data_IF_323442734331
#
_entry.id   IF_323442734331
#
_cell.length_a   1.000
_cell.length_b   1.000
_cell.length_c   1.000
_cell.angle_alpha   90.00
_cell.angle_beta   90.00
_cell.angle_gamma   90.00
#
_symmetry.space_group_name_H-M   'P 1'
#
loop_
_entity.id
_entity.type
_entity.pdbx_description
1 polymer ?
#
# COMPACT_ATOMS: atom_id res chain seq x y z
N UNK A 1 43.75 58.87 -12.76
CA UNK A 1 44.88 60.09 -11.93
C UNK A 1 44.82 59.62 -10.73
N UNK A 2 45.27 59.31 -9.45
CA UNK A 2 45.74 59.87 -8.79
C UNK A 2 44.66 59.54 -7.50
N UNK A 3 44.72 58.47 -6.39
CA UNK A 3 45.48 58.61 -5.45
C UNK A 3 45.01 58.71 -3.44
N UNK A 4 45.14 57.74 -3.29
CA UNK A 4 45.54 57.64 -1.67
C UNK A 4 44.14 58.14 -0.85
N UNK A 5 44.09 57.23 0.50
CA UNK A 5 45.31 57.07 1.64
C UNK A 5 44.36 57.43 2.80
N UNK A 6 43.51 56.74 3.35
CA UNK A 6 43.92 55.90 4.86
C UNK A 6 43.32 56.70 6.30
N UNK A 7 42.95 55.67 7.04
CA UNK A 7 43.64 55.47 8.41
C UNK A 7 43.15 56.61 9.42
N UNK A 8 42.02 55.91 10.53
CA UNK A 8 42.31 54.90 11.68
C UNK A 8 41.67 55.70 12.75
N UNK A 9 41.28 54.83 13.98
CA UNK A 9 40.96 54.39 15.77
C UNK A 9 39.93 55.32 15.85
N UNK A 10 38.97 54.54 16.10
CA UNK A 10 38.51 53.73 17.63
C UNK A 10 38.33 54.99 18.81
N UNK A 11 37.12 55.39 19.19
CA UNK A 11 37.07 55.65 20.74
C UNK A 11 35.82 54.99 21.14
N UNK A 12 35.49 54.19 22.26
CA UNK A 12 33.80 54.09 22.99
C UNK A 12 33.50 55.28 23.56
N UNK A 13 32.44 55.31 23.61
CA UNK A 13 31.73 56.23 24.97
C UNK A 13 30.24 55.52 25.14
N UNK A 14 30.03 54.81 26.30
CA UNK A 14 28.25 54.62 26.90
C UNK A 14 28.12 56.10 26.92
N UNK A 15 26.44 56.04 26.56
CA UNK A 15 25.83 56.97 27.20
C UNK A 15 24.61 55.93 27.03
N UNK A 16 23.89 56.00 28.24
CA UNK A 16 22.70 55.28 28.81
C UNK A 16 21.77 56.98 28.44
N UNK A 17 20.75 55.90 27.43
CA UNK A 17 19.30 56.68 27.52
C UNK A 17 18.46 56.33 27.77
N UNK A 18 17.32 56.55 28.61
CA UNK A 18 15.96 55.79 29.28
C UNK A 18 15.39 56.56 28.28
N UNK A 19 14.10 55.24 27.16
CA UNK A 19 13.43 55.58 26.32
C UNK A 19 12.07 54.68 27.30
N UNK A 20 10.96 55.93 27.60
CA UNK A 20 10.07 55.59 28.10
C UNK A 20 9.23 54.43 27.05
N UNK A 21 8.97 53.33 27.43
CA UNK A 21 8.04 52.37 26.83
C UNK A 21 6.61 52.92 27.28
N UNK A 22 6.54 53.18 25.56
CA UNK A 22 4.30 53.74 25.59
C UNK A 22 3.81 52.05 25.76
N UNK A 23 3.19 51.70 26.65
CA UNK A 23 1.92 50.94 27.11
C UNK A 23 0.79 50.78 25.75
N UNK A 24 1.23 50.50 25.05
CA UNK A 24 0.02 50.43 24.06
C UNK A 24 0.16 49.20 23.35
N UNK A 25 0.17 48.21 23.45
CA UNK A 25 0.30 46.62 22.88
C UNK A 25 -1.23 46.35 22.75
N UNK A 26 -2.12 46.78 21.88
CA UNK A 26 -3.29 45.96 21.52
C UNK A 26 -3.14 44.62 21.50
N UNK A 27 -3.84 43.98 22.45
CA UNK A 27 -3.92 42.52 22.60
C UNK A 27 -4.42 41.49 21.29
N UNK A 28 -3.88 41.62 20.20
CA UNK A 28 -4.23 40.83 19.08
C UNK A 28 -5.06 39.63 19.63
N UNK A 29 -6.26 39.19 19.85
CA UNK A 29 -6.93 37.82 20.43
C UNK A 29 -6.24 37.43 18.62
N UNK A 30 -5.20 36.49 18.76
CA UNK A 30 -5.69 35.28 17.72
C UNK A 30 -6.44 34.87 17.82
N UNK A 31 -7.34 34.20 17.34
CA UNK A 31 -8.68 33.51 17.27
C UNK A 31 -7.83 32.34 17.38
N UNK A 32 -7.37 31.74 18.47
CA UNK A 32 -7.09 30.20 18.79
C UNK A 32 -7.86 29.11 18.12
N UNK A 33 -8.40 29.03 16.85
CA UNK A 33 -9.01 27.77 16.41
C UNK A 33 -7.70 26.39 17.42
N UNK A 34 -8.87 25.72 17.87
CA UNK A 34 -8.33 24.66 18.43
C UNK A 34 -7.44 24.00 17.29
N UNK A 35 -6.22 23.38 17.48
CA UNK A 35 -5.54 22.47 16.69
C UNK A 35 -6.22 21.53 17.06
N UNK A 36 -6.61 20.58 15.42
CA UNK A 36 -7.35 19.34 15.52
C UNK A 36 -6.09 18.15 16.26
N UNK A 37 -6.76 17.59 17.19
CA UNK A 37 -5.75 16.79 17.73
C UNK A 37 -5.24 15.57 16.64
N UNK A 38 -3.94 15.47 16.64
CA UNK A 38 -3.27 14.12 15.58
C UNK A 38 -3.29 13.04 16.49
N UNK A 39 -3.91 12.48 16.29
CA UNK A 39 -4.17 11.04 16.91
C UNK A 39 -2.92 9.85 16.20
N UNK A 40 -2.62 10.07 14.63
CA UNK A 40 -2.11 9.55 14.46
C UNK A 40 -0.65 8.43 14.95
N UNK A 41 -0.15 8.85 15.73
CA UNK A 41 1.31 8.37 16.14
C UNK A 41 0.91 7.78 17.50
N UNK A 42 -0.44 8.40 17.92
CA UNK A 42 -1.02 7.39 19.08
C UNK A 42 -2.08 5.84 18.41
N UNK A 43 -2.26 6.18 17.74
CA UNK A 43 -3.24 4.95 16.32
C UNK A 43 -2.13 3.79 16.54
N UNK A 44 -0.98 4.76 15.69
CA UNK A 44 0.06 3.79 15.39
C UNK A 44 1.06 3.41 16.28
N UNK A 45 0.92 3.47 17.57
CA UNK A 45 2.05 2.66 18.60
C UNK A 45 1.06 2.00 19.73
N UNK A 46 -0.33 1.97 19.62
CA UNK A 46 -1.77 1.46 20.22
C UNK A 46 -2.20 0.21 19.12
N UNK A 47 -1.52 0.24 18.42
CA UNK A 47 -2.30 -0.58 17.20
C UNK A 47 -2.45 -1.92 17.69
N UNK A 48 -1.23 -2.29 18.35
CA UNK A 48 -1.37 -4.15 18.82
C UNK A 48 -2.43 -4.46 19.84
N UNK A 49 -3.02 -3.22 20.51
CA UNK A 49 -4.43 -3.62 21.13
C UNK A 49 -5.20 -4.08 20.38
N UNK A 50 -5.82 -3.15 19.19
CA UNK A 50 -6.49 -3.47 18.47
C UNK A 50 -6.44 -4.58 17.36
N UNK A 51 -5.41 -4.72 17.35
CA UNK A 51 -4.85 -6.07 15.65
C UNK A 51 -6.31 -7.24 16.38
N UNK A 52 -6.87 -7.74 15.17
CA UNK A 52 -7.29 -9.09 15.39
C UNK A 52 -6.43 -10.32 14.84
N UNK A 53 -6.34 -10.87 15.77
CA UNK A 53 -5.12 -11.83 16.45
C UNK A 53 -4.86 -13.41 15.76
N UNK A 54 -6.58 -13.40 15.23
CA UNK A 54 -6.76 -14.85 14.64
C UNK A 54 -6.66 -14.47 12.71
N UNK A 55 -6.27 -13.59 12.51
CA UNK A 55 -6.21 -13.22 11.05
C UNK A 55 -4.36 -12.89 11.25
N UNK A 56 -3.97 -13.66 10.99
CA UNK A 56 -2.45 -13.62 10.63
C UNK A 56 -1.49 -13.60 9.48
N UNK A 57 -2.10 -14.03 8.82
CA UNK A 57 -2.05 -14.54 7.00
C UNK A 57 -3.10 -13.48 6.53
N UNK A 58 -2.85 -13.57 4.73
CA UNK A 58 -3.72 -13.15 3.73
C UNK A 58 -4.14 -13.75 3.18
N UNK A 59 -4.28 -15.39 3.13
CA UNK A 59 -4.89 -16.50 2.66
C UNK A 59 -6.04 -17.14 3.83
N UNK A 60 -6.39 -16.12 4.43
CA UNK A 60 -7.65 -16.60 5.26
C UNK A 60 -8.91 -16.47 4.33
N UNK A 61 -9.79 -17.25 5.09
CA UNK A 61 -11.03 -18.14 4.08
C UNK A 61 -12.48 -17.21 4.63
N UNK A 62 -13.49 -16.61 3.90
CA UNK A 62 -14.90 -16.78 4.18
C UNK A 62 -15.39 -17.36 5.81
N UNK A 63 -15.21 -18.38 5.83
CA UNK A 63 -15.28 -19.37 7.07
C UNK A 63 -14.74 -18.85 8.54
N UNK A 64 -13.41 -17.97 8.66
CA UNK A 64 -12.49 -17.58 9.40
C UNK A 64 -12.52 -16.12 10.03
N UNK A 65 -13.64 -15.48 8.82
CA UNK A 65 -14.32 -14.32 8.91
C UNK A 65 -15.74 -14.13 9.96
N UNK A 66 -16.55 -15.35 9.58
CA UNK A 66 -17.91 -15.28 10.01
C UNK A 66 -17.82 -15.54 11.75
N UNK A 67 -17.16 -15.97 12.31
CA UNK A 67 -17.10 -16.11 13.69
C UNK A 67 -16.69 -14.91 14.17
N UNK A 68 -16.02 -13.92 13.31
CA UNK A 68 -15.70 -12.40 13.91
C UNK A 68 -17.09 -11.82 13.43
N UNK A 69 -17.40 -11.76 12.49
CA UNK A 69 -18.83 -11.06 12.25
C UNK A 69 -19.44 -11.63 13.26
N UNK A 70 -20.23 -12.11 13.51
CA UNK A 70 -21.17 -12.64 14.42
C UNK A 70 -20.82 -12.07 15.54
N UNK A 71 -19.67 -12.04 16.47
CA UNK A 71 -19.47 -11.62 17.12
C UNK A 71 -19.48 -9.73 17.32
N UNK A 72 -19.26 -9.43 16.15
CA UNK A 72 -19.39 -8.10 16.39
C UNK A 72 -20.40 -6.99 17.15
N UNK A 73 -20.54 -6.29 18.32
CA UNK A 73 -21.82 -5.82 19.11
C UNK A 73 -22.47 -4.67 17.65
N UNK A 74 -21.81 -4.48 16.49
CA UNK A 74 -22.13 -4.04 15.55
C UNK A 74 -23.50 -3.97 15.15
N UNK A 75 -24.83 -3.16 14.21
CA UNK A 75 -25.73 -3.49 13.55
C UNK A 75 -24.90 -4.21 12.45
N UNK A 76 -25.56 -5.47 11.55
CA UNK A 76 -24.84 -6.13 10.66
C UNK A 76 -26.10 -7.24 9.92
N UNK A 77 -25.69 -7.29 8.87
CA UNK A 77 -26.65 -8.13 7.52
C UNK A 77 -26.32 -8.34 6.80
N UNK A 78 -26.53 -9.64 6.50
CA UNK A 78 -26.35 -10.41 5.23
C UNK A 78 -27.16 -9.52 3.88
N UNK A 79 -26.74 -9.10 3.37
CA UNK A 79 -26.74 -8.14 2.18
C UNK A 79 -27.61 -9.06 0.68
N UNK A 80 -26.01 -9.78 0.30
CA UNK A 80 -26.22 -10.43 -0.61
C UNK A 80 -26.24 -12.11 -0.26
N UNK A 81 -25.91 -12.73 -1.49
CA UNK A 81 -25.24 -14.33 -1.55
C UNK A 81 -24.09 -14.06 -2.75
N UNK A 82 -22.91 -14.51 -2.84
CA UNK A 82 -21.89 -14.91 -3.80
C UNK A 82 -22.65 -15.93 -4.95
N UNK A 83 -22.20 -15.84 -5.99
CA UNK A 83 -22.35 -17.11 -6.82
C UNK A 83 -22.38 -18.61 -6.24
N UNK A 84 -21.40 -18.31 -5.56
CA UNK A 84 -21.78 -20.14 -4.86
C UNK A 84 -22.12 -19.69 -3.40
N UNK A 85 -23.22 -19.27 -3.07
CA UNK A 85 -24.54 -18.70 -2.07
C UNK A 85 -23.35 -18.71 -0.74
N UNK A 86 -22.81 -17.90 -0.68
CA UNK A 86 -21.70 -17.38 0.10
C UNK A 86 -22.67 -15.90 0.95
N UNK A 87 -22.99 -15.86 1.65
CA UNK A 87 -23.08 -14.75 2.43
C UNK A 87 -22.28 -13.65 2.17
N UNK A 88 -22.89 -12.22 1.88
CA UNK A 88 -21.72 -11.19 1.89
C UNK A 88 -22.60 -10.31 3.16
N UNK A 89 -21.75 -10.17 4.27
CA UNK A 89 -22.60 -9.17 5.07
C UNK A 89 -21.87 -7.72 5.02
N UNK A 90 -22.91 -6.36 5.68
CA UNK A 90 -23.04 -5.31 5.74
C UNK A 90 -22.53 -4.75 7.20
N UNK A 91 -21.64 -4.46 7.66
CA UNK A 91 -21.56 -3.92 8.94
C UNK A 91 -21.89 -2.37 8.89
N UNK A 92 -22.56 -1.91 10.17
CA UNK A 92 -22.77 -0.30 10.30
C UNK A 92 -22.74 0.11 11.62
N UNK A 93 -21.98 1.19 11.64
CA UNK A 93 -21.70 2.19 12.58
C UNK A 93 -21.65 3.44 12.55
N UNK A 94 -22.12 4.27 13.54
CA UNK A 94 -22.72 5.48 13.94
C UNK A 94 -24.05 5.90 13.43
N UNK A 95 -24.17 7.04 13.44
CA UNK A 95 -25.70 7.91 13.08
C UNK A 95 -25.26 8.84 12.33
N UNK A 96 -23.87 9.35 12.66
CA UNK A 96 -24.04 10.90 11.68
C UNK A 96 -24.86 11.19 10.00
N UNK A 97 -24.85 12.02 9.61
CA UNK A 97 -25.40 12.41 8.40
C UNK A 97 -24.36 12.34 7.18
N UNK A 98 -23.23 11.99 7.66
CA UNK A 98 -21.92 11.68 6.47
C UNK A 98 -22.07 10.60 6.34
N UNK A 99 -22.57 10.44 4.94
CA UNK A 99 -22.28 8.09 5.21
C UNK A 99 -21.08 8.62 4.34
N UNK A 100 -20.17 7.00 4.38
CA UNK A 100 -19.15 6.41 4.18
C UNK A 100 -19.48 5.03 4.19
N UNK A 101 -19.15 4.27 2.77
CA UNK A 101 -19.37 2.94 2.10
C UNK A 101 -17.68 2.85 1.59
N UNK A 102 -17.35 1.71 2.49
CA UNK A 102 -15.67 0.92 2.43
C UNK A 102 -16.51 -0.53 2.18
N UNK A 103 -15.23 -0.63 0.87
CA UNK A 103 -15.28 -2.23 0.75
C UNK A 103 -14.25 -2.65 0.64
N UNK A 104 -13.64 -3.96 1.30
CA UNK A 104 -12.50 -5.00 0.37
C UNK A 104 -12.82 -6.30 0.09
N UNK A 105 -11.33 -6.82 -0.38
CA UNK A 105 -11.35 -7.74 -0.93
C UNK A 105 -12.66 -8.47 -2.43
N UNK A 106 -13.25 -7.08 -3.39
CA UNK A 106 -13.35 -7.22 -4.71
C UNK A 106 -12.75 -8.22 -5.38
N UNK A 107 -11.62 -7.94 -5.49
CA UNK A 107 -10.93 -9.32 -5.79
C UNK A 107 -10.45 -9.99 -4.97
N UNK A 108 -10.53 -11.78 -4.93
CA UNK A 108 -10.09 -12.59 -3.86
C UNK A 108 -9.18 -12.55 -3.32
N UNK A 109 -7.79 -12.14 -3.77
CA UNK A 109 -6.11 -12.37 -3.28
C UNK A 109 -5.96 -11.11 -2.56
N UNK A 110 -6.53 -9.56 -2.56
CA UNK A 110 -6.55 -8.57 -2.18
C UNK A 110 -7.23 -8.71 -0.94
N UNK A 111 -6.32 -9.08 0.28
CA UNK A 111 -7.20 -9.06 1.32
C UNK A 111 -6.25 -8.33 2.51
N UNK A 112 -5.26 -7.39 2.16
CA UNK A 112 -4.76 -6.55 3.30
C UNK A 112 -5.89 -5.87 4.11
N UNK A 113 -6.95 -5.18 3.60
CA UNK A 113 -7.16 -4.39 4.20
C UNK A 113 -8.69 -4.51 4.73
N UNK A 114 -8.84 -6.01 4.13
CA UNK A 114 -9.97 -6.89 5.43
C UNK A 114 -9.52 -7.15 6.69
N UNK A 115 -8.24 -7.46 6.41
CA UNK A 115 -7.27 -7.47 7.60
C UNK A 115 -7.66 -6.58 8.73
N UNK A 116 -7.14 -4.75 8.02
CA UNK A 116 -7.22 -3.76 8.53
C UNK A 116 -8.67 -2.58 9.42
N UNK A 117 -9.77 -3.82 8.48
CA UNK A 117 -10.93 -3.60 8.99
C UNK A 117 -11.82 -4.43 10.27
N UNK A 118 -11.19 -5.67 10.07
CA UNK A 118 -11.28 -6.12 11.68
C UNK A 118 -10.42 -5.41 12.45
N UNK A 119 -9.20 -5.05 12.81
CA UNK A 119 -9.07 -4.01 13.50
C UNK A 119 -9.61 -2.87 13.57
N UNK A 120 -10.52 -2.41 12.78
CA UNK A 120 -10.77 -0.69 13.33
C UNK A 120 -11.90 -1.45 14.03
N UNK A 121 -13.02 -2.98 13.79
CA UNK A 121 -13.78 -2.93 14.45
C UNK A 121 -13.79 -3.16 15.84
N UNK A 122 -12.39 -4.02 16.03
CA UNK A 122 -11.82 -3.75 17.51
C UNK A 122 -11.80 -2.55 17.88
N UNK A 123 -10.55 -1.88 17.32
CA UNK A 123 -10.95 -0.38 17.63
C UNK A 123 -12.09 0.23 18.43
N UNK A 124 -13.02 0.18 17.20
CA UNK A 124 -15.02 1.10 17.79
C UNK A 124 -15.07 0.04 19.42
N UNK A 125 -14.59 -0.91 19.45
CA UNK A 125 -15.21 -1.77 20.40
C UNK A 125 -14.83 -1.17 21.51
N UNK A 126 -13.51 -0.77 21.99
CA UNK A 126 -13.03 -0.20 22.89
C UNK A 126 -13.37 0.70 23.59
N UNK A 127 -12.77 0.94 24.70
CA UNK A 127 -13.34 1.97 25.82
C UNK A 127 -11.96 2.45 26.52
N UNK A 128 -12.06 3.70 27.38
CA UNK A 128 -11.46 4.04 28.29
C UNK A 128 -9.92 3.42 28.24
N UNK A 129 -9.52 4.08 26.95
CA UNK A 129 -7.85 4.01 25.93
C UNK A 129 -7.71 4.99 25.66
N UNK A 130 -8.37 5.94 25.81
CA UNK A 130 -7.72 7.51 25.59
C UNK A 130 -8.51 8.01 23.74
N UNK A 131 -8.75 7.09 23.39
CA UNK A 131 -9.84 7.61 22.05
C UNK A 131 -11.02 7.43 22.29
N UNK A 132 -12.04 7.54 23.55
CA UNK A 132 -13.09 7.55 23.64
C UNK A 132 -13.85 8.71 22.64
N UNK A 133 -13.33 10.06 22.43
CA UNK A 133 -13.54 11.56 22.12
C UNK A 133 -13.43 11.36 20.64
N UNK A 134 -12.34 10.48 20.07
CA UNK A 134 -12.03 10.14 18.80
C UNK A 134 -13.30 9.88 18.06
N UNK A 135 -13.46 8.53 18.70
CA UNK A 135 -14.54 7.18 18.12
C UNK A 135 -15.79 8.06 18.32
N UNK A 136 -16.39 8.39 19.22
CA UNK A 136 -17.38 9.59 19.84
C UNK A 136 -17.47 10.73 18.34
N UNK A 137 -16.65 11.43 17.91
CA UNK A 137 -16.83 12.36 16.74
C UNK A 137 -17.09 11.72 15.77
N UNK A 138 -15.82 10.70 15.15
CA UNK A 138 -16.54 10.08 13.97
C UNK A 138 -17.98 9.17 13.66
N UNK A 139 -18.40 8.16 15.34
CA UNK A 139 -19.69 8.17 15.26
C UNK A 139 -20.78 8.54 15.65
N UNK A 140 -20.73 10.09 15.90
CA UNK A 140 -21.91 11.45 15.80
C UNK A 140 -21.94 11.68 14.43
N UNK A 141 -20.50 12.44 14.12
CA UNK A 141 -20.80 12.87 12.21
C UNK A 141 -21.05 12.20 11.52
N UNK A 142 -20.74 11.15 11.45
CA UNK A 142 -20.61 9.87 10.33
C UNK A 142 -21.57 8.69 10.70
N UNK A 143 -22.16 8.16 9.40
CA UNK A 143 -22.52 6.68 9.43
C UNK A 143 -21.56 5.78 8.34
N UNK A 144 -20.55 4.52 9.00
CA UNK A 144 -19.85 4.14 8.32
C UNK A 144 -20.92 2.60 8.31
N UNK A 145 -20.77 2.13 6.70
CA UNK A 145 -21.14 0.69 6.06
C UNK A 145 -19.86 0.45 5.77
N UNK A 146 -19.75 -0.52 5.83
CA UNK A 146 -18.02 -1.79 5.51
C UNK A 146 -19.10 -3.18 4.91
N UNK A 147 -18.45 -3.66 4.08
CA UNK A 147 -18.43 -5.03 3.06
C UNK A 147 -16.95 -5.43 3.42
N UNK A 148 -16.42 -6.16 4.01
CA UNK A 148 -15.35 -6.79 4.81
C UNK A 148 -14.53 -7.49 3.53
N UNK A 149 -15.43 -8.11 2.66
CA UNK A 149 -15.52 -9.19 1.81
C UNK A 149 -16.24 -9.76 1.18
N UNK A 150 -15.82 -8.17 -0.25
CA UNK A 150 -17.15 -8.68 -1.19
C UNK A 150 -17.28 -9.70 -2.29
N UNK A 151 -16.21 -10.31 -2.58
CA UNK A 151 -15.84 -11.12 -2.96
C UNK A 151 -15.23 -12.56 -2.75
N UNK A 152 -16.27 -13.28 -1.65
CA UNK A 152 -15.80 -14.54 -1.17
C UNK A 152 -15.42 -15.76 -1.87
N UNK A 153 -15.73 -15.95 -2.59
CA UNK A 153 -15.98 -16.86 -3.75
C UNK A 153 -14.33 -17.08 -4.20
N UNK A 154 -13.99 -15.73 -4.58
CA UNK A 154 -12.09 -15.43 -5.05
C UNK A 154 -11.35 -15.56 -3.68
N UNK A 155 -11.54 -15.25 -2.57
CA UNK A 155 -11.38 -15.50 -1.22
C UNK A 155 -10.66 -16.67 -1.10
N UNK A 156 -11.96 -17.70 -1.20
CA UNK A 156 -11.77 -19.32 -0.92
C UNK A 156 -10.05 -19.57 -1.74
N UNK A 157 -10.42 -19.03 -2.57
CA UNK A 157 -9.13 -19.67 -4.27
C UNK A 157 -7.84 -18.54 -3.72
N UNK A 158 -8.42 -17.79 -3.44
CA UNK A 158 -7.43 -16.46 -3.44
C UNK A 158 -6.83 -16.37 -4.82
N UNK A 159 -7.47 -15.57 -5.34
CA UNK A 159 -7.38 -15.21 -6.71
C UNK A 159 -8.38 -14.01 -7.16
N UNK A 160 -8.40 -13.35 -8.42
CA UNK A 160 -8.66 -11.99 -8.05
C UNK A 160 -10.07 -12.10 -9.10
N UNK A 161 -10.13 -12.78 -9.55
CA UNK A 161 -11.30 -13.06 -10.17
C UNK A 161 -12.55 -13.23 -9.48
N UNK A 162 -14.19 -13.50 -9.60
CA UNK A 162 -15.06 -14.55 -9.16
C UNK A 162 -15.08 -15.68 -9.52
N UNK A 163 -15.74 -16.40 -9.22
CA UNK A 163 -16.40 -17.65 -9.29
C UNK A 163 -16.16 -18.36 -11.03
N UNK A 164 -17.11 -17.03 -11.66
CA UNK A 164 -17.47 -17.56 -12.90
C UNK A 164 -16.27 -16.44 -13.61
N UNK A 165 -14.98 -16.28 -13.24
CA UNK A 165 -14.15 -15.84 -13.93
C UNK A 165 -14.24 -14.35 -14.55
N UNK A 166 -15.02 -13.51 -13.84
CA UNK A 166 -15.13 -12.00 -14.09
C UNK A 166 -14.18 -11.07 -13.33
N UNK A 167 -13.71 -10.23 -14.12
CA UNK A 167 -13.16 -9.29 -13.21
C UNK A 167 -14.11 -8.50 -12.64
N UNK A 168 -14.46 -8.07 -11.31
CA UNK A 168 -15.65 -7.24 -10.71
C UNK A 168 -15.17 -6.02 -11.18
N UNK A 169 -14.14 -5.58 -10.91
CA UNK A 169 -13.15 -4.26 -11.27
C UNK A 169 -13.91 -4.15 -12.62
N UNK A 170 -14.54 -4.76 -13.85
CA UNK A 170 -14.96 -4.47 -14.82
C UNK A 170 -16.15 -5.33 -15.12
N UNK A 171 -17.05 -4.77 -14.49
CA UNK A 171 -18.83 -5.28 -14.35
C UNK A 171 -19.78 -4.31 -14.13
N UNK A 172 -19.10 -3.39 -13.74
CA UNK A 172 -19.95 -2.01 -13.13
C UNK A 172 -21.03 -1.33 -14.05
N UNK A 173 -20.94 -1.48 -15.56
CA UNK A 173 -22.04 -1.66 -16.72
C UNK A 173 -22.75 -2.54 -16.79
N UNK A 174 -22.08 -3.75 -16.63
CA UNK A 174 -23.21 -4.89 -17.13
C UNK A 174 -23.68 -5.64 -15.97
N UNK A 175 -23.41 -5.19 -14.65
CA UNK A 175 -23.69 -5.80 -13.38
C UNK A 175 -23.77 -7.46 -13.59
N UNK A 176 -23.21 -8.36 -14.08
CA UNK A 176 -23.24 -9.83 -14.56
C UNK A 176 -22.87 -10.11 -13.08
N UNK A 177 -22.43 -9.85 -11.93
CA UNK A 177 -21.92 -10.83 -11.14
C UNK A 177 -23.07 -10.70 -9.74
N UNK A 178 -23.72 -11.23 -8.72
CA UNK A 178 -24.30 -11.21 -7.46
C UNK A 178 -23.23 -9.80 -6.96
N UNK A 179 -21.79 -9.89 -6.70
CA UNK A 179 -21.56 -8.72 -6.13
C UNK A 179 -21.39 -7.31 -6.91
N UNK A 180 -21.05 -7.59 -7.65
CA UNK A 180 -21.04 -5.82 -9.31
C UNK A 180 -22.94 -5.28 -8.67
N UNK A 181 -23.79 -6.58 -8.70
CA UNK A 181 -25.80 -6.07 -8.87
C UNK A 181 -25.57 -5.62 -7.08
N UNK A 182 -24.80 -5.96 -6.12
CA UNK A 182 -24.92 -5.86 -4.99
C UNK A 182 -24.07 -4.10 -4.49
N UNK A 183 -22.71 -3.96 -5.26
CA UNK A 183 -22.64 -2.96 -4.90
C UNK A 183 -23.11 -1.69 -5.13
N UNK A 184 -23.71 -1.92 -6.68
CA UNK A 184 -24.48 -1.08 -6.98
C UNK A 184 -25.67 -0.99 -6.82
N UNK A 185 -26.40 -1.24 -6.22
CA UNK A 185 -27.80 -1.44 -4.87
C UNK A 185 -27.38 -0.87 -3.73
N UNK A 186 -26.04 -0.78 -3.03
CA UNK A 186 -25.50 -0.04 -2.18
C UNK A 186 -25.14 1.44 -2.41
N UNK A 187 -24.85 1.39 -3.58
CA UNK A 187 -24.35 3.11 -4.13
C UNK A 187 -26.04 3.40 -4.04
N UNK A 188 -27.12 3.18 -4.92
CA UNK A 188 -27.92 3.65 -5.03
C UNK A 188 -28.93 4.01 -3.84
N UNK A 189 -28.64 3.02 -3.21
CA UNK A 189 -29.54 3.37 -1.62
C UNK A 189 -28.83 4.18 -0.93
N UNK A 190 -27.72 4.07 -0.35
CA UNK A 190 -27.07 4.22 0.68
C UNK A 190 -26.75 6.19 0.03
N UNK A 191 -26.24 6.15 -1.27
CA UNK A 191 -25.66 7.53 -1.56
C UNK A 191 -24.88 8.12 -0.76
N UNK A 192 -23.34 6.94 -1.01
CA UNK A 192 -22.47 7.95 0.06
C UNK A 192 -22.31 9.14 -0.55
N UNK A 193 -21.38 9.84 0.81
CA UNK A 193 -20.98 10.81 0.31
C UNK A 193 -19.36 10.88 0.21
N UNK A 194 -18.41 9.48 0.88
CA UNK A 194 -17.70 9.67 0.30
C UNK A 194 -17.80 7.47 0.19
N UNK A 195 -16.59 7.44 -0.48
CA UNK A 195 -16.59 5.85 -0.89
C UNK A 195 -15.22 4.94 -0.71
N UNK A 196 -14.60 4.28 -0.22
CA UNK A 196 -13.63 3.65 -0.12
C UNK A 196 -13.42 2.17 -1.04
N UNK A 197 -12.13 2.42 -1.68
CA UNK A 197 -12.59 1.53 -2.31
C UNK A 197 -11.25 0.36 -2.45
N UNK A 198 -10.69 -0.38 -1.61
CA UNK A 198 -9.74 -0.96 -1.02
C UNK A 198 -9.43 -2.33 -1.48
N UNK A 199 -7.74 -2.51 -2.22
CA UNK A 199 -7.19 -2.65 -3.01
C UNK A 199 -5.77 -3.51 -2.54
N UNK A 200 -5.07 -4.40 -3.52
CA UNK A 200 -3.81 -4.43 -2.76
C UNK A 200 -3.11 -4.68 -4.45
N UNK A 201 -1.86 -4.31 -4.48
CA UNK A 201 -1.13 -4.07 -5.83
C UNK A 201 0.01 -4.71 -5.35
N UNK A 202 1.17 -5.01 -6.62
CA UNK A 202 2.01 -5.93 -6.74
C UNK A 202 3.09 -5.20 -5.96
N UNK A 203 3.96 -6.22 -4.94
CA UNK A 203 5.32 -5.80 -4.20
C UNK A 203 6.40 -4.74 -4.88
N UNK A 204 6.50 -5.01 -5.80
CA UNK A 204 7.40 -4.62 -7.23
C UNK A 204 7.20 -3.20 -7.99
N UNK A 205 5.98 -2.41 -7.34
CA UNK A 205 5.66 -1.04 -7.82
C UNK A 205 6.38 -0.66 -7.00
N UNK A 206 7.21 0.61 -7.51
CA UNK A 206 8.51 1.34 -7.10
C UNK A 206 7.31 2.76 -7.03
N UNK A 207 7.64 3.65 -5.85
CA UNK A 207 6.80 5.40 -5.90
C UNK A 207 8.12 5.81 -6.76
N UNK A 208 7.27 6.21 -7.77
CA UNK A 208 7.90 6.57 -9.49
C UNK A 208 9.37 5.98 -9.76
N UNK A 209 10.18 7.34 -10.26
CA UNK A 209 11.66 6.52 -10.59
C UNK A 209 12.58 6.75 -9.11
N UNK A 210 12.57 5.26 -8.44
CA UNK A 210 12.94 5.33 -7.02
C UNK A 210 13.09 4.20 -6.15
N UNK A 211 14.37 3.66 -5.41
CA UNK A 211 14.37 2.60 -5.01
C UNK A 211 13.13 2.54 -3.66
N UNK A 212 11.96 3.32 -3.62
CA UNK A 212 11.23 2.85 -2.70
C UNK A 212 10.25 2.61 -2.98
N UNK A 213 9.45 1.29 -2.42
CA UNK A 213 7.91 0.15 -2.55
C UNK A 213 7.05 1.10 -2.64
N UNK A 214 6.10 1.50 -3.44
CA UNK A 214 4.71 1.84 -3.21
C UNK A 214 3.79 1.43 -2.17
N UNK A 215 4.43 1.34 -1.10
CA UNK A 215 3.83 0.59 0.26
C UNK A 215 2.21 1.19 0.23
N UNK A 216 1.88 1.99 0.20
CA UNK A 216 0.45 2.62 -0.36
C UNK A 216 0.22 3.41 -1.58
N UNK A 217 -0.73 3.17 -2.30
CA UNK A 217 -0.84 4.12 -3.41
C UNK A 217 -2.12 3.97 -3.52
N UNK A 218 -2.65 6.07 -3.73
CA UNK A 218 -3.93 5.75 -3.55
C UNK A 218 -4.60 6.63 -5.16
N UNK A 219 -5.95 6.69 -5.13
CA UNK A 219 -6.31 6.99 -6.45
C UNK A 219 -7.78 7.90 -6.15
N UNK A 220 -7.38 8.67 -6.56
CA UNK A 220 -8.69 9.72 -6.71
C UNK A 220 -9.24 9.68 -8.08
N UNK A 221 -10.08 7.78 -8.44
CA UNK A 221 -10.64 8.26 -9.87
C UNK A 221 -10.87 9.26 -10.53
N UNK A 222 -11.04 8.76 -12.21
CA UNK A 222 -11.50 9.43 -12.89
C UNK A 222 -12.95 9.26 -13.11
N UNK A 223 -13.78 10.02 -13.58
CA UNK A 223 -14.92 9.71 -13.81
C UNK A 223 -15.69 9.87 -15.42
N UNK A 224 -14.55 10.31 -16.13
CA UNK A 224 -14.61 10.73 -17.43
C UNK A 224 -13.08 10.31 -18.27
N UNK A 225 -13.42 10.55 -19.60
CA UNK A 225 -12.26 10.06 -20.36
C UNK A 225 -11.12 11.23 -20.38
N UNK A 226 -11.30 12.49 -20.35
CA UNK A 226 -11.18 13.92 -19.93
C UNK A 226 -10.15 13.80 -18.44
N UNK A 227 -10.46 13.16 -17.54
CA UNK A 227 -10.19 12.92 -16.21
C UNK A 227 -9.91 14.40 -15.38
N UNK A 228 -11.41 15.06 -15.90
CA UNK A 228 -11.49 15.80 -15.00
C UNK A 228 -11.79 16.01 -13.90
N UNK A 229 -11.82 16.89 -12.80
CA UNK A 229 -11.76 17.41 -11.56
C UNK A 229 -13.08 18.55 -11.48
N UNK A 230 -13.99 17.70 -11.14
CA UNK A 230 -15.53 17.76 -10.55
C UNK A 230 -15.42 17.97 -9.12
N UNK A 231 -16.45 18.83 -8.15
CA UNK A 231 -16.48 18.45 -7.12
C UNK A 231 -16.41 17.31 -5.75
N UNK A 232 -16.72 15.98 -6.97
CA UNK A 232 -16.45 15.26 -5.91
C UNK A 232 -15.21 14.49 -5.96
N UNK A 233 -14.91 14.58 -7.27
CA UNK A 233 -13.14 14.15 -7.25
C UNK A 233 -12.00 14.91 -6.50
N UNK A 234 -12.29 16.47 -6.61
CA UNK A 234 -11.89 17.17 -6.04
C UNK A 234 -11.69 17.38 -4.17
N UNK A 235 -12.60 16.83 -3.45
CA UNK A 235 -12.67 16.14 -2.31
C UNK A 235 -12.08 14.75 -1.88
N UNK A 236 -12.26 13.87 -2.97
CA UNK A 236 -11.15 12.44 -2.71
C UNK A 236 -9.59 12.78 -2.85
N UNK A 237 -9.43 13.33 -3.45
CA UNK A 237 -7.80 14.46 -4.05
C UNK A 237 -7.68 14.62 -2.13
N UNK A 238 -8.67 15.68 -1.58
CA UNK A 238 -8.01 16.36 -0.61
C UNK A 238 -7.91 15.33 1.01
N UNK A 239 -9.01 14.39 0.73
CA UNK A 239 -8.97 13.27 2.02
C UNK A 239 -7.77 12.24 1.71
N UNK A 240 -7.13 11.91 0.51
CA UNK A 240 -5.79 11.40 0.05
C UNK A 240 -4.95 12.34 0.63
N UNK A 241 -4.87 13.65 0.25
CA UNK A 241 -3.63 14.33 1.07
C UNK A 241 -3.71 15.03 2.45
N UNK A 242 -4.78 14.10 3.26
CA UNK A 242 -4.81 14.41 4.55
C UNK A 242 -4.22 12.96 5.36
N UNK A 243 -4.47 11.74 4.10
CA UNK A 243 -3.96 10.76 3.95
C UNK A 243 -2.65 10.55 4.46
N UNK A 244 -2.51 10.97 3.01
CA UNK A 244 -0.66 10.75 2.83
C UNK A 244 -0.08 11.49 3.85
N UNK A 245 -0.13 12.91 4.14
CA UNK A 245 0.45 13.72 5.66
C UNK A 245 0.44 12.83 6.79
N UNK A 246 -0.17 11.68 6.90
CA UNK A 246 -0.21 10.93 8.14
C UNK A 246 0.46 10.22 7.69
N UNK A 247 0.56 9.10 6.52
CA UNK A 247 1.61 8.33 6.35
C UNK A 247 2.94 8.55 5.89
N UNK A 248 3.10 9.92 5.77
CA UNK A 248 4.74 10.15 5.63
C UNK A 248 5.59 10.59 6.89
N UNK A 249 4.77 9.86 8.27
CA UNK A 249 5.28 9.79 8.93
C UNK A 249 5.95 8.64 9.82
N UNK A 250 5.74 7.68 9.01
CA UNK A 250 6.26 6.44 9.55
C UNK A 250 6.81 5.69 8.15
N UNK A 251 6.07 5.99 6.81
CA UNK A 251 6.52 5.57 5.28
C UNK A 251 7.33 6.84 4.58
N UNK A 252 8.33 7.52 5.00
CA UNK A 252 8.31 8.94 4.19
C UNK A 252 8.91 8.16 2.91
N UNK A 253 8.38 8.96 1.96
CA UNK A 253 8.50 8.51 0.56
C UNK A 253 8.23 7.30 -0.09
N UNK A 254 7.16 6.25 0.48
CA UNK A 254 7.02 5.00 0.26
C UNK A 254 5.39 5.16 -0.15
N UNK A 255 4.75 6.04 -0.39
CA UNK A 255 3.54 6.79 -0.95
C UNK A 255 3.26 6.98 -2.16
N UNK A 256 2.58 6.73 -2.75
CA UNK A 256 2.54 7.31 -4.34
C UNK A 256 1.03 7.20 -5.16
N UNK A 257 0.48 7.55 -5.94
CA UNK A 257 -0.37 7.79 -6.88
C UNK A 257 -0.61 6.61 -7.48
N UNK A 258 -1.75 5.52 -7.86
CA UNK A 258 -1.99 4.80 -9.08
C UNK A 258 -2.32 5.88 -10.26
N UNK A 259 -2.18 5.16 -11.62
CA UNK A 259 -2.36 6.09 -12.95
C UNK A 259 -4.15 6.24 -13.04
N UNK A 260 -4.66 7.26 -13.06
CA UNK A 260 -5.88 7.87 -13.27
C UNK A 260 -6.56 7.78 -15.00
N UNK A 261 -5.82 7.41 -15.56
CA UNK A 261 -6.82 6.49 -16.82
C UNK A 261 -7.83 5.80 -16.57
N UNK A 262 -8.73 7.11 -17.15
CA UNK A 262 -10.43 6.01 -17.09
C UNK A 262 -10.76 4.81 -17.87
N UNK A 263 -11.19 3.99 -16.44
CA UNK A 263 -12.15 2.61 -17.13
C UNK A 263 -13.65 2.99 -16.71
N UNK A 264 -13.99 2.84 -17.98
CA UNK A 264 -15.27 2.60 -18.19
C UNK A 264 -15.84 1.76 -17.31
N UNK A 265 -15.40 0.73 -17.31
CA UNK A 265 -16.38 -0.58 -16.69
C UNK A 265 -15.76 -1.00 -15.33
N UNK A 266 -14.82 -0.36 -14.52
CA UNK A 266 -14.29 -0.60 -12.90
C UNK A 266 -15.13 0.61 -11.90
N UNK A 267 -15.71 -0.03 -10.79
CA UNK A 267 -16.78 0.51 -9.97
C UNK A 267 -16.42 2.03 -9.30
N UNK A 268 -14.72 1.58 -9.44
CA UNK A 268 -14.41 3.21 -8.79
C UNK A 268 -14.29 4.04 -9.47
N UNK A 269 -14.47 4.53 -11.01
CA UNK A 269 -14.71 5.20 -11.91
C UNK A 269 -16.35 5.61 -12.08
N UNK A 270 -17.17 4.47 -12.24
CA UNK A 270 -18.94 4.61 -11.70
C UNK A 270 -19.04 5.29 -10.62
N UNK A 271 -18.70 4.83 -9.68
CA UNK A 271 -19.17 5.62 -8.09
C UNK A 271 -18.42 7.13 -7.75
N UNK A 272 -17.61 7.43 -8.40
CA UNK A 272 -17.12 8.63 -8.50
C UNK A 272 -18.28 9.55 -9.55
N UNK A 273 -18.49 8.62 -10.50
CA UNK A 273 -19.35 9.29 -11.60
C UNK A 273 -21.12 9.52 -10.99
N UNK A 274 -21.11 8.66 -10.28
CA UNK A 274 -22.59 8.16 -9.60
C UNK A 274 -22.74 9.24 -8.30
N UNK A 275 -21.49 10.22 -7.87
CA UNK A 275 -21.40 11.43 -7.12
C UNK A 275 -20.77 11.30 -5.60
N UNK A 276 -20.52 10.20 -5.36
CA UNK A 276 -19.67 9.52 -4.59
C UNK A 276 -18.07 10.06 -4.65
N UNK A 277 -17.55 10.72 -3.30
CA UNK A 277 -16.01 10.59 -3.30
C UNK A 277 -15.48 9.52 -3.11
N UNK A 278 -14.66 9.32 -3.84
CA UNK A 278 -13.97 7.24 -3.80
C UNK A 278 -12.58 8.09 -3.86
N UNK A 279 -12.09 7.16 -2.42
CA UNK A 279 -10.89 6.94 -2.22
C UNK A 279 -10.55 5.94 -2.49
N UNK A 280 -9.42 5.19 -3.75
CA UNK A 280 -9.13 4.38 -3.77
C UNK A 280 -7.74 4.55 -3.36
N UNK A 281 -7.35 2.48 -2.41
CA UNK A 281 -6.21 2.54 -1.82
C UNK A 281 -5.71 1.08 -2.45
N UNK A 282 -4.85 1.03 -2.70
CA UNK A 282 -3.76 0.04 -3.02
C UNK A 282 -2.53 0.07 -1.93
N UNK A 283 -2.40 -1.72 -1.37
CA UNK A 283 -1.41 -2.15 -0.36
C UNK A 283 -0.83 -3.00 -1.47
N UNK A 284 0.43 -2.24 -1.35
CA UNK A 284 1.84 -2.48 -2.01
C UNK A 284 2.43 -3.72 -1.65
N UNK A 285 3.98 -3.67 -1.51
CA UNK A 285 5.01 -4.08 -0.82
C UNK A 285 5.74 -3.14 -0.02
N UNK A 286 6.20 -4.03 1.38
CA UNK A 286 6.86 -3.14 2.27
C UNK A 286 7.97 -4.15 2.43
N UNK A 287 9.32 -4.03 2.74
CA UNK A 287 10.77 -5.03 2.89
C UNK A 287 10.38 -5.65 4.83
N UNK A 288 10.46 -6.96 3.88
CA UNK A 288 10.15 -8.41 4.91
C UNK A 288 9.29 -7.88 5.52
N UNK A 289 7.74 -7.57 4.68
CA UNK A 289 6.36 -7.74 5.12
C UNK A 289 5.59 -8.59 3.76
N UNK A 290 5.86 -10.32 4.26
CA UNK A 290 5.19 -10.56 3.25
C UNK A 290 4.05 -11.11 3.13
N UNK A 291 3.09 -11.20 4.51
CA UNK A 291 2.11 -11.60 5.01
C UNK A 291 1.08 -10.26 5.44
N UNK A 292 1.49 -8.54 4.71
CA UNK A 292 1.63 -7.44 4.83
C UNK A 292 0.82 -7.21 6.31
N UNK A 293 1.69 -7.36 7.21
CA UNK A 293 1.17 -7.24 8.56
C UNK A 293 1.29 -5.78 8.94
N UNK A 294 2.58 -4.98 8.56
CA UNK A 294 2.91 -3.56 8.36
C UNK A 294 1.85 -3.25 7.89
N UNK A 295 1.69 -3.37 6.43
CA UNK A 295 1.18 -2.79 6.05
C UNK A 295 -0.57 -2.20 5.93
N UNK A 296 -1.17 -3.77 7.05
CA UNK A 296 -2.49 -3.82 7.45
C UNK A 296 -2.73 -2.69 8.73
N UNK A 297 -1.50 -2.01 9.76
CA UNK A 297 -1.31 -1.62 10.59
C UNK A 297 -1.41 0.05 9.31
N UNK A 298 -0.34 0.04 8.29
CA UNK A 298 -0.45 1.32 8.03
C UNK A 298 -2.19 1.71 7.28
N UNK A 299 -3.02 0.63 6.55
CA UNK A 299 -4.36 0.72 6.66
C UNK A 299 -5.40 1.13 8.11
N UNK A 300 -5.33 0.60 8.88
CA UNK A 300 -5.79 0.82 10.19
C UNK A 300 -5.65 2.06 10.33
N UNK A 301 -4.30 2.83 10.78
CA UNK A 301 -4.15 4.46 10.63
C UNK A 301 -4.31 5.28 9.66
N UNK A 302 -4.10 4.93 8.27
CA UNK A 302 -4.79 5.46 7.56
C UNK A 302 -6.45 5.62 7.44
N UNK A 303 -7.12 5.00 7.14
CA UNK A 303 -8.49 4.71 6.93
C UNK A 303 -9.29 5.76 8.82
N UNK A 304 -8.67 5.09 9.50
CA UNK A 304 -8.85 5.93 10.89
C UNK A 304 -9.25 7.77 10.93
N UNK A 305 -7.83 7.88 10.10
CA UNK A 305 -7.44 9.33 9.74
C UNK A 305 -7.91 10.44 9.41
N UNK A 306 -8.35 9.17 7.77
CA UNK A 306 -9.66 10.02 6.87
C UNK A 306 -11.33 9.89 7.74
N UNK A 307 -11.20 9.06 8.67
CA UNK A 307 -12.90 9.39 9.62
C UNK A 307 -12.83 10.27 10.14
N UNK A 308 -11.11 10.87 10.45
CA UNK A 308 -11.54 12.20 11.43
C UNK A 308 -11.38 13.28 10.67
N UNK A 309 -10.39 13.43 9.65
CA UNK A 309 -11.04 14.20 8.79
C UNK A 309 -12.29 14.79 7.96
N UNK A 310 -12.76 13.35 7.95
CA UNK A 310 -14.00 13.56 6.99
C UNK A 310 -15.18 14.48 7.90
N UNK A 311 -14.83 13.40 9.49
CA UNK A 311 -16.29 14.24 10.24
C UNK A 311 -15.85 15.61 10.59
N UNK A 312 -14.83 15.68 10.60
CA UNK A 312 -14.28 17.58 11.27
C UNK A 312 -14.43 18.15 9.69
N UNK A 313 -14.62 17.82 8.74
CA UNK A 313 -13.88 18.54 7.44
C UNK A 313 -12.45 18.82 7.20
N UNK A 314 -11.93 18.77 8.14
CA UNK A 314 -10.55 19.06 7.96
C UNK A 314 -9.84 18.67 6.91
N UNK A 315 -10.07 17.95 5.77
CA UNK A 315 -9.65 17.54 4.67
C UNK A 315 -9.59 19.08 3.61
N UNK A 316 -10.44 19.69 3.53
CA UNK A 316 -10.62 21.13 3.05
C UNK A 316 -9.54 21.68 3.10
N UNK A 317 -8.96 21.96 4.25
CA UNK A 317 -7.39 22.56 4.05
C UNK A 317 -6.17 22.21 2.96
N UNK A 318 -6.30 20.93 2.84
CA UNK A 318 -5.24 20.45 2.00
C UNK A 318 -5.43 21.20 0.40
N UNK A 319 -4.57 21.43 -0.17
CA UNK A 319 -4.39 21.93 -1.57
C UNK A 319 -4.13 20.95 -2.84
N UNK A 320 -5.44 21.05 -3.55
CA UNK A 320 -4.68 20.00 -4.75
C UNK A 320 -3.57 19.78 -5.33
N UNK A 321 -3.04 20.59 -5.40
CA UNK A 321 -1.48 20.36 -6.04
C UNK A 321 -0.75 19.53 -5.06
N UNK A 322 -0.94 19.62 -3.75
CA UNK A 322 -1.07 17.92 -2.77
C UNK A 322 -0.56 16.71 -3.29
N UNK A 323 -1.99 16.53 -4.13
CA UNK A 323 -2.33 15.18 -4.57
C UNK A 323 -1.58 15.34 -5.92
N UNK A 324 -1.38 16.00 -6.58
CA UNK A 324 -0.60 16.17 -7.75
C UNK A 324 1.23 15.63 -7.75
N UNK A 325 1.75 16.44 -6.69
CA UNK A 325 2.54 15.86 -6.92
C UNK A 325 3.10 14.57 -6.01
N UNK A 326 2.16 13.83 -5.45
CA UNK A 326 2.66 12.39 -5.07
C UNK A 326 3.54 12.04 -6.68
N UNK A 327 4.09 10.83 -6.39
CA UNK A 327 4.96 10.22 -7.63
C UNK A 327 4.06 9.03 -7.90
N UNK A 328 3.89 9.36 -9.28
CA UNK A 328 3.26 7.29 -9.40
C UNK A 328 3.72 6.49 -9.24
N UNK A 329 3.05 5.89 -9.51
CA UNK A 329 3.17 3.89 -9.57
C UNK A 329 4.52 4.02 -10.97
N UNK A 330 5.30 3.37 -10.37
CA UNK A 330 6.56 2.40 -11.66
C UNK A 330 6.59 1.59 -11.49
N UNK A 331 7.39 0.87 -12.44
CA UNK A 331 8.28 -0.34 -12.52
C UNK A 331 9.60 -0.72 -12.73
N UNK A 332 10.23 -0.08 -11.29
CA UNK A 332 11.49 0.18 -11.45
C UNK A 332 12.32 -1.12 -10.24
N UNK A 333 12.00 -1.55 -9.62
CA UNK A 333 11.93 -2.84 -8.57
C UNK A 333 12.16 -4.37 -9.22
N UNK A 334 12.89 -4.93 -9.02
CA UNK A 334 13.28 -6.35 -8.96
C UNK A 334 13.02 -6.67 -7.57
N UNK A 335 12.79 -7.92 -7.26
CA UNK A 335 12.82 -8.28 -5.51
C UNK A 335 14.13 -8.67 -5.11
N UNK A 336 15.22 -9.40 -6.08
CA UNK A 336 16.73 -9.17 -6.03
C UNK A 336 17.42 -8.55 -7.11
N UNK A 337 18.39 -7.66 -7.27
CA UNK A 337 18.95 -7.02 -8.00
C UNK A 337 21.12 -7.58 -7.62
N UNK A 338 21.02 -8.34 -8.15
CA UNK A 338 22.70 -8.59 -8.82
C UNK A 338 23.75 -7.93 -9.41
N UNK A 339 24.21 -7.25 -9.22
CA UNK A 339 24.83 -6.37 -10.18
C UNK A 339 26.56 -6.83 -10.23
N UNK A 340 26.85 -6.28 -11.31
CA UNK A 340 28.46 -6.68 -11.67
C UNK A 340 29.10 -8.14 -12.00
N UNK A 341 28.10 -9.10 -12.39
CA UNK A 341 28.06 -10.40 -12.23
C UNK A 341 29.22 -10.90 -13.42
N UNK A 342 29.94 -11.35 -13.42
CA UNK A 342 30.88 -12.31 -14.79
C UNK A 342 30.21 -13.48 -15.08
N UNK A 343 29.93 -13.48 -16.23
CA UNK A 343 29.37 -14.78 -17.18
C UNK A 343 30.42 -14.83 -18.35
N UNK A 344 30.27 -16.00 -17.95
CA UNK A 344 31.53 -16.87 -19.15
C UNK A 344 30.67 -17.75 -20.20
N UNK A 345 30.51 -17.28 -21.36
CA UNK A 345 30.25 -17.54 -22.53
C UNK A 345 30.95 -17.84 -23.87
N UNK A 346 31.05 -19.02 -23.89
CA UNK A 346 31.80 -19.17 -25.28
C UNK A 346 33.23 -18.81 -25.09
N UNK A 347 34.12 -19.36 -24.28
CA UNK A 347 34.86 -18.50 -23.69
C UNK A 347 35.68 -16.89 -22.98
N UNK A 348 34.38 -16.14 -23.35
CA UNK A 348 34.26 -14.35 -23.38
C UNK A 348 33.88 -14.42 -21.95
N UNK A 349 34.22 -13.58 -20.96
CA UNK A 349 33.99 -12.78 -19.97
C UNK A 349 33.26 -11.97 -19.94
N UNK A 350 31.85 -11.80 -19.72
CA UNK A 350 31.53 -10.75 -20.08
C UNK A 350 30.47 -10.46 -18.19
N UNK A 351 30.08 -9.07 -18.36
CA UNK A 351 29.54 -8.52 -17.06
C UNK A 351 28.36 -8.27 -17.55
N UNK A 352 27.35 -8.31 -16.57
CA UNK A 352 25.77 -8.41 -16.56
C UNK A 352 24.94 -7.94 -14.88
N UNK A 353 24.40 -7.21 -15.27
CA UNK A 353 23.07 -7.22 -13.92
C UNK A 353 22.33 -8.31 -13.73
N UNK A 354 21.71 -9.23 -12.69
CA UNK A 354 20.57 -10.21 -12.98
C UNK A 354 19.84 -9.05 -11.88
N UNK A 355 18.33 -9.21 -12.57
CA UNK A 355 16.78 -8.86 -12.23
C UNK A 355 16.30 -10.05 -11.55
N UNK A 356 16.00 -10.63 -10.62
CA UNK A 356 15.37 -11.96 -10.21
C UNK A 356 13.91 -11.13 -9.51
N UNK A 357 12.67 -11.81 -10.09
CA UNK A 357 11.53 -11.77 -9.18
C UNK A 357 10.41 -13.12 -8.48
N UNK A 358 10.31 -12.81 -7.46
CA UNK A 358 9.78 -13.92 -6.86
C UNK A 358 8.16 -13.89 -6.84
N UNK A 359 7.91 -15.18 -7.59
CA UNK A 359 6.40 -15.40 -7.33
C UNK A 359 5.91 -16.31 -6.67
N UNK A 360 4.64 -15.59 -5.80
CA UNK A 360 4.04 -16.61 -5.05
C UNK A 360 2.61 -17.24 -5.97
N UNK A 361 2.93 -18.91 -5.46
CA UNK A 361 2.03 -20.18 -6.19
C UNK A 361 1.15 -20.57 -4.87
N UNK A 362 -0.36 -20.76 -4.98
CA UNK A 362 -0.70 -21.15 -4.22
C UNK A 362 -1.08 -22.73 -4.21
N UNK A 363 -1.15 -23.21 -3.22
CA UNK A 363 -0.82 -24.03 -2.29
C UNK A 363 -2.06 -24.51 -1.55
N UNK A 364 -2.42 -26.46 -1.35
CA UNK A 364 -2.91 -26.49 0.03
C UNK A 364 -4.69 -25.38 -0.38
N UNK A 365 -5.22 -25.55 -1.59
CA UNK A 365 -6.72 -25.16 -1.41
C UNK A 365 -5.91 -23.22 -1.23
N UNK A 366 -5.34 -22.91 -1.84
CA UNK A 366 -4.51 -21.71 -1.53
C UNK A 366 -4.85 -21.02 0.11
N UNK A 367 -4.41 -22.12 1.04
CA UNK A 367 -4.26 -21.92 2.65
C UNK A 367 -2.94 -21.34 2.47
N UNK A 368 -1.77 -22.16 1.63
CA UNK A 368 -0.36 -21.76 2.00
C UNK A 368 0.29 -21.28 0.29
N UNK A 369 1.55 -21.14 0.11
CA UNK A 369 1.79 -20.58 -1.08
C UNK A 369 3.27 -21.44 -0.89
N UNK A 370 4.07 -21.85 -2.29
CA UNK A 370 5.53 -21.42 -2.73
C UNK A 370 5.94 -20.51 -3.22
N UNK A 371 7.03 -20.20 -3.08
CA UNK A 371 7.41 -19.13 -3.80
C UNK A 371 8.60 -19.29 -4.75
N UNK A 372 8.15 -19.00 -6.00
CA UNK A 372 8.69 -19.43 -7.40
C UNK A 372 9.82 -18.39 -7.61
N UNK A 373 10.81 -18.30 -7.93
CA UNK A 373 11.74 -17.47 -8.60
C UNK A 373 11.84 -17.53 -9.86
N UNK A 374 11.90 -16.22 -10.75
CA UNK A 374 12.82 -16.27 -12.49
C UNK A 374 13.48 -15.72 -12.39
N UNK A 375 14.90 -15.31 -13.31
CA UNK A 375 15.22 -14.69 -13.70
C UNK A 375 14.53 -13.72 -15.12
N UNK A 376 13.95 -12.35 -14.48
CA UNK A 376 13.21 -11.38 -15.49
C UNK A 376 14.29 -10.44 -16.19
N UNK A 377 15.45 -10.25 -16.02
CA UNK A 377 16.18 -9.51 -17.03
C UNK A 377 17.46 -9.49 -16.60
N UNK A 378 18.24 -9.64 -18.01
CA UNK A 378 20.22 -9.74 -17.66
C UNK A 378 20.45 -8.41 -18.53
N UNK A 379 21.48 -7.87 -17.90
CA UNK A 379 22.44 -6.48 -18.84
C UNK A 379 22.99 -5.90 -17.88
N UNK A 380 22.45 -4.26 -18.30
CA UNK A 380 22.55 -3.38 -17.93
C UNK A 380 21.09 -2.85 -17.44
N UNK A 381 21.32 -3.53 -16.12
CA UNK A 381 20.03 -2.92 -15.22
C UNK A 381 20.13 -1.68 -14.16
N UNK A 382 21.17 -0.95 -14.35
CA UNK A 382 21.42 0.14 -14.01
C UNK A 382 20.65 1.49 -13.26
N UNK A 383 19.61 1.46 -13.99
CA UNK A 383 18.39 2.02 -14.10
C UNK A 383 17.03 1.62 -13.40
N UNK A 384 17.43 0.15 -12.57
CA UNK A 384 16.54 -0.30 -11.63
C UNK A 384 17.41 -0.68 -10.54
N UNK A 385 16.24 -0.74 -9.47
CA UNK A 385 16.92 -1.04 -8.07
C UNK A 385 16.35 -2.68 -7.23
N UNK A 386 16.89 -2.93 -6.84
CA UNK A 386 16.40 -4.44 -6.40
C UNK A 386 15.67 -3.90 -4.27
N UNK A 387 14.66 -4.37 -4.00
CA UNK A 387 14.28 -4.57 -2.87
C UNK A 387 15.47 -5.35 -2.00
N UNK A 388 16.08 -6.20 -2.39
CA UNK A 388 17.28 -6.87 -2.04
C UNK A 388 18.49 -7.00 -2.99
N UNK A 389 19.64 -5.83 -2.51
CA UNK A 389 19.92 -6.12 -3.50
C UNK A 389 21.94 -6.73 -2.88
N UNK A 390 22.71 -7.13 -4.26
CA UNK A 390 23.92 -7.72 -3.80
C UNK A 390 25.04 -7.40 -5.17
N UNK A 391 26.30 -6.62 -4.68
CA UNK A 391 27.28 -6.70 -5.63
C UNK A 391 28.06 -7.92 -5.46
N UNK A 392 28.08 -7.96 -6.55
CA UNK A 392 29.05 -9.72 -6.99
C UNK A 392 30.17 -9.18 -8.02
N UNK A 393 30.71 -7.83 -7.92
CA UNK A 393 31.79 -7.43 -8.63
C UNK A 393 33.20 -8.52 -8.44
N UNK A 394 33.68 -9.28 -9.57
CA UNK A 394 34.53 -10.44 -9.34
C UNK A 394 33.87 -11.41 -9.02
N UNK A 395 33.07 -11.96 -8.80
CA UNK A 395 32.42 -12.98 -8.93
C UNK A 395 31.68 -13.68 -10.08
N UNK A 396 32.37 -14.77 -10.49
CA UNK A 396 31.32 -15.77 -11.88
C UNK A 396 30.23 -16.50 -11.13
N UNK A 397 29.00 -16.39 -12.14
CA UNK A 397 28.00 -17.29 -11.62
C UNK A 397 28.18 -18.72 -12.58
N UNK A 398 27.99 -19.44 -11.78
CA UNK A 398 28.15 -20.81 -12.38
C UNK A 398 26.19 -22.00 -11.91
N UNK A 399 25.98 -22.60 -13.01
CA UNK A 399 25.01 -23.24 -12.85
C UNK A 399 25.13 -24.83 -12.05
N UNK A 400 24.00 -25.03 -11.29
CA UNK A 400 23.92 -26.19 -10.44
C UNK A 400 24.69 -27.59 -11.06
N UNK A 401 24.68 -27.57 -12.41
CA UNK A 401 25.26 -28.41 -13.21
C UNK A 401 27.07 -28.62 -13.47
N UNK A 402 27.09 -27.53 -12.97
CA UNK A 402 28.40 -27.04 -12.56
C UNK A 402 29.77 -27.42 -11.07
N UNK A 403 28.46 -27.43 -10.28
CA UNK A 403 28.67 -28.13 -8.86
C UNK A 403 27.64 -28.95 -8.03
N UNK A 404 27.64 -29.81 -8.64
CA UNK A 404 26.58 -31.08 -8.29
C UNK A 404 26.57 -31.23 -6.86
N UNK A 405 27.82 -31.37 -6.20
CA UNK A 405 28.30 -31.88 -5.07
C UNK A 405 27.81 -31.15 -3.95
N UNK A 406 27.69 -29.50 -4.66
CA UNK A 406 27.66 -28.57 -3.70
C UNK A 406 25.70 -28.21 -3.24
N UNK A 407 25.29 -28.53 -4.33
CA UNK A 407 23.61 -28.30 -4.64
C UNK A 407 23.05 -29.57 -3.73
N UNK A 408 23.92 -30.87 -3.78
CA UNK A 408 22.96 -32.04 -2.92
C UNK A 408 23.17 -32.14 -1.39
N UNK A 409 24.31 -30.75 -0.84
CA UNK A 409 24.16 -30.66 0.82
C UNK A 409 22.18 -30.13 0.96
N UNK A 410 21.98 -29.57 0.55
CA UNK A 410 20.68 -28.80 0.08
C UNK A 410 19.78 -29.76 -0.50
N UNK A 411 20.39 -31.31 -0.73
CA UNK A 411 18.73 -32.33 -1.33
C UNK A 411 18.38 -31.78 -2.67
N UNK A 412 19.03 -31.21 -3.08
CA UNK A 412 18.84 -30.54 -4.49
C UNK A 412 19.68 -31.62 -5.96
N UNK A 413 18.75 -32.56 -6.71
CA UNK A 413 19.15 -32.89 -7.90
C UNK A 413 19.56 -32.22 -8.90
N UNK A 414 21.06 -31.36 -9.40
CA UNK A 414 20.33 -30.46 -10.76
C UNK A 414 20.09 -31.24 -11.64
N UNK A 415 18.78 -30.62 -12.42
CA UNK A 415 18.45 -31.30 -13.33
C UNK A 415 19.27 -30.73 -14.85
N UNK A 416 19.06 -31.38 -15.50
CA UNK A 416 19.94 -31.14 -17.29
C UNK A 416 19.54 -29.83 -17.65
N UNK A 417 20.50 -29.33 -17.85
CA UNK A 417 20.29 -28.08 -18.80
C UNK A 417 21.40 -27.79 -19.70
N UNK A 418 20.68 -27.67 -21.09
CA UNK A 418 21.74 -27.30 -22.01
C UNK A 418 22.24 -26.03 -21.99
N UNK A 419 21.71 -24.99 -21.31
CA UNK A 419 22.74 -23.56 -21.24
C UNK A 419 23.87 -23.83 -20.42
N UNK A 420 24.67 -23.33 -20.84
CA UNK A 420 26.15 -22.39 -20.67
C UNK A 420 26.11 -21.87 -19.57
N UNK A 421 25.03 -21.14 -19.50
CA UNK A 421 25.07 -20.30 -18.11
C UNK A 421 23.61 -19.63 -17.98
N UNK A 422 23.22 -18.88 -16.94
CA UNK A 422 22.07 -18.59 -16.30
C UNK A 422 21.51 -17.59 -17.57
N UNK A 423 19.95 -17.87 -17.93
CA UNK A 423 19.45 -17.06 -19.10
C UNK A 423 18.17 -16.23 -18.10
N UNK A 424 17.34 -15.69 -18.86
CA UNK A 424 15.83 -14.73 -18.96
C UNK A 424 15.07 -16.12 -18.76
N UNK A 425 14.46 -16.10 -18.03
CA UNK A 425 13.08 -17.03 -17.74
C UNK A 425 13.51 -18.38 -16.64
N UNK A 426 14.71 -18.77 -16.48
CA UNK A 426 15.47 -19.58 -15.92
C UNK A 426 14.74 -19.24 -14.07
N UNK A 427 14.56 -20.66 -13.46
CA UNK A 427 14.85 -20.50 -12.00
C UNK A 427 16.10 -19.81 -11.85
N UNK A 428 16.26 -18.50 -9.82
CA UNK A 428 16.96 -18.52 -9.63
C UNK A 428 17.90 -18.94 -8.88
N UNK A 429 18.53 -20.08 -9.85
CA UNK A 429 19.40 -21.16 -8.82
C UNK A 429 21.04 -21.35 -9.44
N UNK A 430 22.30 -20.66 -8.78
CA UNK A 430 23.09 -21.03 -9.22
C UNK A 430 24.28 -20.55 -7.90
N UNK A 431 25.21 -20.77 -8.14
CA UNK A 431 26.50 -20.25 -7.56
C UNK A 431 27.21 -18.98 -7.92
N UNK A 432 27.86 -17.92 -6.84
CA UNK A 432 28.67 -16.92 -7.03
C UNK A 432 29.84 -17.61 -6.58
N UNK A 433 30.75 -17.41 -6.84
CA UNK A 433 32.13 -17.92 -6.76
C UNK A 433 33.23 -16.70 -7.17
N UNK A 434 34.05 -16.67 -6.30
CA UNK A 434 35.54 -15.90 -6.86
C UNK A 434 36.36 -16.59 -6.43
N UNK A 435 37.71 -16.85 -7.58
CA UNK A 435 39.01 -17.44 -7.07
C UNK A 435 39.07 -18.56 -6.48
N UNK A 436 37.87 -19.27 -7.25
CA UNK A 436 37.94 -21.07 -7.06
C UNK A 436 37.14 -21.31 -5.86
N UNK A 437 36.31 -19.71 -4.87
CA UNK A 437 36.05 -20.22 -3.71
C UNK A 437 34.65 -19.84 -3.90
N UNK A 438 33.73 -20.34 -3.18
CA UNK A 438 32.29 -20.21 -3.47
C UNK A 438 32.17 -19.40 -2.47
N UNK A 439 31.47 -17.98 -2.86
CA UNK A 439 31.12 -16.69 -2.13
C UNK A 439 29.70 -16.95 -1.66
N UNK A 440 28.83 -17.14 -2.49
CA UNK A 440 27.15 -17.64 -2.44
C UNK A 440 26.69 -18.46 -3.25
N UNK A 441 25.61 -19.26 -2.51
CA UNK A 441 24.72 -20.44 -3.20
C UNK A 441 23.39 -19.46 -2.82
N UNK A 442 22.68 -19.57 -4.05
CA UNK A 442 21.48 -19.28 -4.36
C UNK A 442 20.63 -20.42 -4.61
N UNK A 443 19.78 -20.32 -4.25
CA UNK A 443 18.38 -21.63 -4.48
C UNK A 443 17.37 -20.73 -4.99
N UNK A 444 16.08 -20.97 -5.46
CA UNK A 444 15.11 -20.21 -5.99
C UNK A 444 15.09 -19.09 -5.58
N UNK A 445 16.00 -18.10 -5.65
CA UNK A 445 16.10 -16.62 -5.44
C UNK A 445 16.44 -16.54 -3.88
N UNK A 446 16.60 -17.52 -3.22
CA UNK A 446 17.28 -17.42 -1.60
C UNK A 446 18.78 -17.32 -1.32
N UNK A 447 18.99 -16.23 -0.83
CA UNK A 447 20.58 -16.77 -0.57
C UNK A 447 20.76 -17.63 0.56
N UNK A 448 21.57 -18.95 0.38
CA UNK A 448 22.15 -19.76 1.24
C UNK A 448 22.49 -19.67 2.45
N UNK A 449 22.36 -19.44 3.88
CA UNK A 449 23.77 -19.22 4.40
C UNK A 449 24.90 -20.40 4.65
N UNK A 450 25.98 -20.34 4.39
CA UNK A 450 27.09 -21.00 4.16
C UNK A 450 27.42 -21.50 5.50
#
# INVERSE_FOLDING_TARGET
MKKYHNHFWMKCFLLLAFYEMDTSLIARTENFTPSVKDYSQALFTQYDHYKESSITHRRFKHKDILPLIENLPFEKQVVAQSFENRDIYQIKLGTGKIKLLLWSQMHGDESTATMALFDIFKFFQAKNDGFDAFRQQILTQCTLYFVPMLNPDGAERFQRRTATEIDMNRDALRLQTPEGVLLKSLQNTLMPHFAFNLHDQGSRTSAGNSPKQATISFLATAYNTEREWNKVRKRSMQVICSMNNVLQQFIAGHVAKYSDEHEPRAFGDNIQKWGSSLILIESGGYKDDMEKQFIRKLNFVAILSAFQAISEGSYTKYKLKNYESLPTNDGYLFDILIRNVQFVERGKTILKDVGINLNERNMDNATKFLIDSRVDDLGDLSTFWGIKELDAKGMTIHLPKDYPSEFAKYNLVPKPSQNETLKRGDEATFILERNGVIEQVVINGVFVAK
#
